data_IF_319158813881
#
_entry.id   IF_319158813881
#
_cell.length_a   1.000
_cell.length_b   1.000
_cell.length_c   1.000
_cell.angle_alpha   90.00
_cell.angle_beta   90.00
_cell.angle_gamma   90.00
#
_symmetry.space_group_name_H-M   'P 1'
#
loop_
_entity.id
_entity.type
_entity.pdbx_description
1 polymer ?
#
# COMPACT_ATOMS: atom_id res chain seq x y z
N UNK A 1 -22.00 -8.04 30.92
CA UNK A 1 -21.15 -6.86 31.21
C UNK A 1 -19.84 -7.42 30.92
N UNK A 2 -19.39 -6.51 29.78
CA UNK A 2 -17.63 -6.84 29.36
C UNK A 2 -16.90 -6.77 30.85
N UNK A 3 -16.31 -8.27 30.88
CA UNK A 3 -14.86 -7.81 31.64
C UNK A 3 -13.87 -7.49 31.18
N UNK A 4 -13.05 -6.66 31.65
CA UNK A 4 -12.38 -5.94 31.14
C UNK A 4 -11.59 -5.87 32.12
N UNK A 5 -9.71 -6.21 31.72
CA UNK A 5 -8.88 -5.85 32.47
C UNK A 5 -7.67 -5.31 31.50
N UNK A 6 -6.89 -4.64 32.36
CA UNK A 6 -6.01 -3.23 31.80
C UNK A 6 -4.29 -4.16 32.57
N UNK A 7 -3.83 -4.33 31.26
CA UNK A 7 -2.09 -4.77 31.44
C UNK A 7 -1.10 -3.78 30.63
N UNK A 8 -0.32 -2.60 31.13
CA UNK A 8 0.13 -2.06 31.17
C UNK A 8 -0.94 -1.13 29.93
N UNK A 9 -0.17 -0.85 28.67
CA UNK A 9 -1.08 0.03 27.52
C UNK A 9 -1.98 -0.55 26.91
N UNK A 10 -2.03 -2.45 26.99
CA UNK A 10 -3.50 -3.02 26.56
C UNK A 10 -4.66 -2.90 27.70
N UNK A 11 -5.41 -3.16 26.92
CA UNK A 11 -6.89 -3.55 27.80
C UNK A 11 -7.76 -4.55 26.90
N UNK A 12 -7.69 -5.67 27.92
CA UNK A 12 -8.22 -7.28 27.39
C UNK A 12 -10.15 -6.86 28.01
N UNK A 13 -10.32 -7.55 26.86
CA UNK A 13 -12.19 -7.26 27.14
C UNK A 13 -12.53 -8.49 26.20
N UNK A 14 -13.46 -9.23 27.38
CA UNK A 14 -13.88 -10.50 27.37
C UNK A 14 -15.69 -9.72 26.92
N UNK A 15 -16.08 -9.64 25.71
CA UNK A 15 -17.42 -9.60 25.48
C UNK A 15 -18.01 -10.04 24.04
N UNK A 16 -19.19 -9.85 23.85
CA UNK A 16 -19.46 -10.21 22.43
C UNK A 16 -19.11 -9.00 20.83
N UNK A 17 -18.07 -9.05 19.89
CA UNK A 17 -17.37 -8.60 19.17
C UNK A 17 -18.16 -7.52 18.86
N UNK A 18 -19.18 -7.67 18.55
CA UNK A 18 -20.62 -7.06 17.93
C UNK A 18 -20.81 -5.86 18.66
N UNK A 19 -21.29 -6.46 19.89
CA UNK A 19 -21.95 -5.49 20.99
C UNK A 19 -20.62 -4.39 20.94
N UNK A 20 -19.55 -4.97 21.63
CA UNK A 20 -18.35 -3.85 22.04
C UNK A 20 -18.05 -2.91 21.16
N UNK A 21 -17.66 -3.44 19.81
CA UNK A 21 -17.24 -2.61 18.23
C UNK A 21 -18.44 -1.53 18.08
N UNK A 22 -19.59 -1.69 18.46
CA UNK A 22 -20.31 -0.41 18.29
C UNK A 22 -20.28 0.79 19.44
N UNK A 23 -19.50 0.30 20.40
CA UNK A 23 -19.35 1.08 21.43
C UNK A 23 -18.21 1.99 20.89
N UNK A 24 -17.40 1.76 20.18
CA UNK A 24 -15.84 2.21 19.58
C UNK A 24 -16.35 3.66 19.36
N UNK A 25 -15.76 4.54 18.78
CA UNK A 25 -15.99 5.88 17.90
C UNK A 25 -15.79 5.30 16.53
N UNK A 26 -16.16 5.89 15.32
CA UNK A 26 -15.90 6.09 14.22
C UNK A 26 -14.76 6.53 13.51
N UNK A 27 -13.87 6.20 12.94
CA UNK A 27 -12.28 6.26 12.47
C UNK A 27 -11.19 6.60 13.71
N UNK A 28 -11.19 5.68 14.47
CA UNK A 28 -10.44 5.64 15.88
C UNK A 28 -9.67 4.48 16.19
N UNK A 29 -9.82 3.71 15.53
CA UNK A 29 -8.89 2.37 14.97
C UNK A 29 -7.85 2.33 13.92
N UNK A 30 -6.39 2.17 14.15
CA UNK A 30 -5.58 2.23 13.13
C UNK A 30 -5.25 0.43 12.67
N UNK A 31 -5.60 -0.49 13.04
CA UNK A 31 -5.74 -1.36 12.92
C UNK A 31 -5.98 -2.58 12.86
N UNK A 32 -6.62 -3.32 12.40
CA UNK A 32 -7.63 -4.62 13.25
C UNK A 32 -7.13 -5.95 12.66
N UNK A 33 -6.76 -6.72 13.92
CA UNK A 33 -6.31 -7.85 13.43
C UNK A 33 -6.95 -9.48 14.12
N UNK A 34 -7.52 -9.86 13.26
CA UNK A 34 -8.67 -10.97 13.48
C UNK A 34 -8.93 -12.22 13.01
N UNK A 35 -8.74 -13.48 14.35
CA UNK A 35 -9.43 -14.44 13.60
C UNK A 35 -10.34 -15.14 14.16
N UNK A 36 -11.51 -14.77 13.29
CA UNK A 36 -13.06 -15.29 13.55
C UNK A 36 -12.98 -16.43 13.40
N UNK A 37 -13.97 -17.03 14.00
CA UNK A 37 -14.49 -18.54 13.51
C UNK A 37 -14.62 -18.87 12.16
N UNK A 38 -14.01 -20.00 11.68
CA UNK A 38 -13.88 -20.63 10.21
C UNK A 38 -15.22 -21.51 9.72
N UNK A 39 -16.55 -21.85 10.81
CA UNK A 39 -17.84 -22.19 10.57
C UNK A 39 -17.45 -23.66 10.41
N UNK A 40 -17.48 -24.65 10.95
CA UNK A 40 -17.41 -26.26 10.78
C UNK A 40 -15.87 -27.01 11.01
N UNK A 41 -15.41 -25.88 11.02
CA UNK A 41 -13.72 -26.56 11.42
C UNK A 41 -13.05 -27.23 12.63
N UNK A 42 -14.18 -26.83 13.19
CA UNK A 42 -13.98 -27.62 14.96
C UNK A 42 -15.26 -28.06 15.02
N UNK A 43 -15.27 -29.23 16.08
CA UNK A 43 -16.98 -30.02 16.93
C UNK A 43 -17.15 -28.47 17.92
N UNK A 44 -16.79 -27.82 18.19
CA UNK A 44 -17.00 -26.89 19.37
C UNK A 44 -18.43 -25.69 18.95
N UNK A 45 -19.16 -25.79 20.47
CA UNK A 45 -20.47 -25.09 19.61
C UNK A 45 -19.84 -23.33 19.18
N UNK A 46 -19.07 -23.03 19.78
CA UNK A 46 -19.02 -21.21 18.77
C UNK A 46 -18.21 -21.57 17.40
N UNK A 47 -18.08 -23.04 16.86
CA UNK A 47 -17.49 -22.58 15.66
C UNK A 47 -18.98 -23.21 14.59
N UNK A 48 -19.85 -23.69 15.24
CA UNK A 48 -20.87 -24.47 14.90
C UNK A 48 -22.34 -23.58 14.76
N UNK A 49 -22.44 -22.30 15.18
CA UNK A 49 -23.50 -21.58 15.65
C UNK A 49 -24.16 -21.29 15.00
N UNK A 50 -23.65 -21.36 13.90
CA UNK A 50 -24.27 -20.92 12.47
C UNK A 50 -25.56 -22.00 11.54
N UNK A 51 -26.46 -21.51 11.00
CA UNK A 51 -27.41 -22.61 10.37
C UNK A 51 -26.29 -23.12 8.84
N UNK A 52 -25.53 -22.53 8.07
CA UNK A 52 -25.08 -22.73 7.27
C UNK A 52 -24.26 -21.68 6.52
N UNK A 53 -23.48 -21.72 5.34
CA UNK A 53 -22.50 -20.91 4.81
C UNK A 53 -22.89 -19.50 4.50
N UNK A 54 -24.09 -19.24 4.02
CA UNK A 54 -24.99 -17.75 4.09
C UNK A 54 -25.05 -17.26 5.42
N UNK A 55 -25.56 -18.21 6.45
CA UNK A 55 -26.13 -17.71 7.66
C UNK A 55 -24.43 -16.82 8.35
N UNK A 56 -23.22 -17.58 8.06
CA UNK A 56 -22.07 -17.17 8.52
C UNK A 56 -21.71 -16.29 8.06
N UNK A 57 -21.18 -16.00 6.75
CA UNK A 57 -21.11 -15.30 5.71
C UNK A 57 -22.04 -13.80 6.30
N UNK A 58 -23.35 -14.02 6.26
CA UNK A 58 -24.34 -12.48 7.00
C UNK A 58 -23.54 -12.20 8.17
N UNK A 59 -23.06 -12.96 9.34
CA UNK A 59 -22.77 -12.76 10.52
C UNK A 59 -21.19 -11.60 10.23
N UNK A 60 -20.62 -12.60 9.37
CA UNK A 60 -19.44 -11.99 9.25
C UNK A 60 -19.47 -10.38 8.44
N UNK A 61 -20.26 -10.19 7.60
CA UNK A 61 -20.70 -9.13 6.89
C UNK A 61 -21.01 -7.63 8.14
N UNK A 62 -21.92 -8.46 9.06
CA UNK A 62 -21.88 -7.19 10.36
C UNK A 62 -20.48 -7.11 10.92
N UNK A 63 -19.61 -7.77 11.19
CA UNK A 63 -18.64 -7.58 11.44
C UNK A 63 -17.62 -6.50 10.39
N UNK A 64 -17.51 -6.86 9.42
CA UNK A 64 -16.86 -6.19 8.54
C UNK A 64 -17.59 -4.99 8.18
N UNK A 65 -19.03 -4.23 8.30
CA UNK A 65 -19.41 -3.30 8.67
C UNK A 65 -18.70 -2.30 9.59
N UNK A 66 -18.80 -3.20 10.65
CA UNK A 66 -18.44 -2.46 11.77
C UNK A 66 -16.85 -2.20 11.96
N UNK A 67 -16.29 -2.96 11.80
CA UNK A 67 -14.77 -2.95 11.04
C UNK A 67 -14.53 -1.87 10.16
N UNK A 68 -15.23 -1.39 9.20
CA UNK A 68 -15.16 -0.27 8.17
C UNK A 68 -15.83 0.74 8.67
N UNK A 69 -16.25 1.19 10.15
CA UNK A 69 -17.34 2.11 10.61
C UNK A 69 -15.67 2.53 11.34
N UNK A 70 -15.01 1.46 12.34
CA UNK A 70 -14.07 2.13 13.25
C UNK A 70 -12.85 2.33 12.85
N UNK A 71 -12.53 1.70 11.72
CA UNK A 71 -11.64 1.95 10.79
C UNK A 71 -10.98 3.84 10.56
N UNK A 72 -9.92 4.36 10.90
CA UNK A 72 -9.14 5.20 10.22
C UNK A 72 -9.01 5.36 8.51
N UNK A 73 -9.47 6.03 8.05
CA UNK A 73 -9.24 6.12 6.41
C UNK A 73 -7.90 5.80 5.80
N UNK A 74 -6.57 5.91 6.85
CA UNK A 74 -5.36 5.44 6.54
C UNK A 74 -5.28 3.69 7.56
N UNK A 75 -6.30 3.36 7.74
CA UNK A 75 -6.34 2.08 8.95
C UNK A 75 -6.04 1.11 8.00
N UNK A 76 -5.80 -0.55 8.88
CA UNK A 76 -5.72 -1.85 8.16
C UNK A 76 -6.20 -2.43 8.73
N UNK A 77 -6.78 -3.94 7.68
CA UNK A 77 -7.50 -5.17 8.26
C UNK A 77 -6.85 -6.08 8.04
N UNK A 78 -6.37 -7.34 8.57
CA UNK A 78 -5.95 -8.69 8.51
C UNK A 78 -6.80 -9.55 9.32
N UNK A 79 -7.73 -10.29 8.35
CA UNK A 79 -8.54 -10.81 8.48
C UNK A 79 -8.31 -12.79 8.27
N UNK A 80 -8.23 -13.56 9.26
CA UNK A 80 -7.82 -14.71 9.17
C UNK A 80 -8.87 -15.90 8.93
N UNK A 81 -9.10 -16.53 7.83
CA UNK A 81 -9.87 -17.28 7.41
C UNK A 81 -9.38 -18.58 6.87
N UNK A 82 -10.45 -19.89 6.52
CA UNK A 82 -10.22 -20.79 6.59
C UNK A 82 -10.00 -21.37 4.79
N UNK A 83 -9.60 -22.19 4.51
CA UNK A 83 -9.55 -22.45 2.86
C UNK A 83 -10.73 -22.55 2.08
N UNK A 84 -11.97 -22.88 2.69
CA UNK A 84 -13.38 -23.32 1.65
C UNK A 84 -13.80 -21.76 1.77
N UNK A 85 -14.09 -20.77 2.62
CA UNK A 85 -14.66 -19.99 2.39
C UNK A 85 -13.67 -18.01 1.95
N UNK A 86 -12.25 -18.59 2.07
CA UNK A 86 -11.74 -17.87 1.73
C UNK A 86 -12.15 -16.71 0.40
N UNK A 87 -12.48 -17.37 -1.03
CA UNK A 87 -13.09 -16.13 -1.82
C UNK A 87 -14.62 -15.76 -1.59
N UNK A 88 -15.22 -16.19 -0.82
CA UNK A 88 -16.57 -15.58 -0.66
C UNK A 88 -16.23 -14.48 0.51
N UNK A 89 -15.28 -14.70 1.11
CA UNK A 89 -15.04 -13.71 1.94
C UNK A 89 -14.11 -12.73 1.58
N UNK A 90 -13.83 -12.64 0.43
CA UNK A 90 -12.77 -11.69 -0.29
C UNK A 90 -13.51 -10.92 -1.27
N UNK A 91 -14.48 -11.55 -1.68
CA UNK A 91 -15.57 -10.84 -2.51
C UNK A 91 -16.55 -9.63 -1.46
N UNK A 92 -16.70 -10.09 -0.35
CA UNK A 92 -17.50 -9.78 0.48
C UNK A 92 -16.66 -8.48 1.30
N UNK A 93 -15.74 -8.70 1.43
CA UNK A 93 -14.30 -7.75 1.42
C UNK A 93 -14.08 -6.22 0.67
N UNK A 94 -14.38 -6.52 -0.60
CA UNK A 94 -13.90 -5.93 -1.69
C UNK A 94 -15.54 -4.97 -1.68
N UNK A 95 -16.19 -5.21 -1.22
CA UNK A 95 -17.78 -4.56 -1.12
C UNK A 95 -17.32 -2.81 -0.38
N UNK A 96 -16.29 -3.15 0.72
CA UNK A 96 -16.15 -2.25 1.64
C UNK A 96 -14.85 -2.03 1.70
N UNK A 97 -13.76 -2.57 1.63
CA UNK A 97 -12.08 -2.37 1.53
C UNK A 97 -11.12 -2.77 0.19
N UNK A 98 -10.61 -1.70 -0.12
CA UNK A 98 -9.13 -2.45 -0.93
C UNK A 98 -8.48 -3.79 -0.63
N UNK A 99 -9.20 -5.11 -1.07
CA UNK A 99 -8.20 -5.86 -0.36
C UNK A 99 -6.76 -6.14 -1.33
N UNK A 100 -5.67 -5.77 -0.51
CA UNK A 100 -4.27 -5.49 -0.94
C UNK A 100 -3.58 -7.03 -1.71
N UNK A 101 -3.73 -8.03 -0.16
CA UNK A 101 -3.14 -9.23 -0.79
C UNK A 101 -3.81 -9.98 0.05
N UNK A 102 -4.17 -11.63 -0.45
CA UNK A 102 -4.29 -12.74 -0.02
C UNK A 102 -3.35 -13.43 0.35
N UNK A 103 -2.87 -13.69 1.42
CA UNK A 103 -1.63 -14.36 1.78
C UNK A 103 -1.41 -15.70 2.70
N UNK A 104 -1.03 -16.52 2.18
CA UNK A 104 -1.02 -18.01 2.53
C UNK A 104 -0.31 -17.85 3.37
N UNK A 105 -0.53 -18.51 4.81
CA UNK A 105 0.32 -18.88 5.70
C UNK A 105 0.39 -20.79 5.82
N UNK A 106 1.51 -21.04 5.21
CA UNK A 106 2.09 -22.19 5.30
C UNK A 106 2.10 -23.36 6.30
N UNK A 107 1.61 -23.50 7.22
CA UNK A 107 1.57 -24.67 8.43
C UNK A 107 2.39 -25.84 7.90
N UNK A 108 3.60 -25.92 9.18
CA UNK A 108 4.41 -27.00 8.75
C UNK A 108 4.44 -28.41 8.65
N UNK A 109 3.50 -28.50 9.04
CA UNK A 109 3.24 -30.10 8.77
C UNK A 109 1.34 -29.80 9.03
N UNK A 110 0.97 -30.91 8.10
CA UNK A 110 -0.32 -31.24 7.99
C UNK A 110 -0.51 -32.20 9.19
N UNK A 111 -1.65 -32.25 10.18
CA UNK A 111 -1.40 -33.23 11.21
C UNK A 111 -2.84 -34.50 10.49
N UNK A 112 -2.02 -35.27 10.45
CA UNK A 112 -2.97 -36.58 9.15
C UNK A 112 -3.35 -37.13 10.27
N UNK A 113 -3.67 -36.89 11.55
CA UNK A 113 -4.49 -37.35 12.63
C UNK A 113 -5.80 -37.21 12.36
N UNK A 114 -6.51 -38.47 12.05
CA UNK A 114 -7.89 -39.10 12.00
C UNK A 114 -8.48 -39.31 10.83
N UNK A 115 -7.50 -38.35 9.96
CA UNK A 115 -7.78 -38.64 8.14
C UNK A 115 -7.37 -40.02 7.74
N UNK A 116 -9.09 -40.50 7.03
CA UNK A 116 -8.66 -41.94 6.28
C UNK A 116 -8.23 -41.37 5.15
N UNK A 117 -6.79 -41.42 4.26
CA UNK A 117 -6.67 -41.62 3.67
C UNK A 117 -7.41 -42.17 2.01
N UNK A 118 -7.52 -42.94 2.41
CA UNK A 118 -8.59 -44.02 0.94
C UNK A 118 -10.02 -43.20 0.78
N UNK A 119 -10.65 -42.55 2.11
CA UNK A 119 -11.54 -41.40 1.62
C UNK A 119 -11.61 -40.62 1.07
N UNK A 120 -10.15 -39.81 0.91
CA UNK A 120 -10.32 -38.34 0.85
C UNK A 120 -10.42 -37.99 -0.75
N UNK A 121 -11.13 -37.46 -0.66
CA UNK A 121 -12.01 -36.53 -2.65
C UNK A 121 -10.98 -35.25 -2.64
N UNK A 122 -10.28 -34.51 -1.93
CA UNK A 122 -9.58 -33.18 -1.81
C UNK A 122 -8.22 -33.48 -1.37
N UNK A 123 -7.35 -32.52 -1.73
CA UNK A 123 -6.19 -32.11 -1.35
C UNK A 123 -6.34 -32.01 0.51
N UNK A 124 -5.41 -32.15 1.09
CA UNK A 124 -5.43 -32.15 2.48
C UNK A 124 -5.15 -30.49 2.63
N UNK A 125 -5.63 -29.51 3.18
CA UNK A 125 -5.35 -27.97 3.20
C UNK A 125 -4.70 -28.02 4.76
N UNK A 126 -3.10 -27.38 3.96
CA UNK A 126 -2.20 -27.46 5.08
C UNK A 126 -1.83 -25.91 5.32
N UNK A 127 -2.88 -24.80 4.69
CA UNK A 127 -2.80 -23.61 4.54
C UNK A 127 -3.81 -23.01 5.08
N UNK A 128 -3.69 -21.56 6.15
CA UNK A 128 -4.74 -21.09 6.00
C UNK A 128 -4.38 -19.51 5.62
N UNK A 129 -5.77 -18.29 5.31
CA UNK A 129 -5.53 -17.43 4.86
C UNK A 129 -5.69 -16.83 5.54
N UNK A 130 -4.85 -15.34 5.24
CA UNK A 130 -5.25 -14.14 6.01
C UNK A 130 -5.38 -12.77 4.64
N UNK A 131 -6.80 -12.37 4.29
CA UNK A 131 -6.87 -11.52 3.95
C UNK A 131 -6.10 -9.87 4.38
N UNK A 132 -5.48 -8.96 3.64
CA UNK A 132 -4.55 -7.63 3.89
C UNK A 132 -5.45 -7.03 3.21
N UNK A 133 -6.18 -5.94 3.63
CA UNK A 133 -6.86 -5.20 3.27
C UNK A 133 -6.48 -3.75 3.88
N UNK A 134 -6.48 -2.55 3.34
CA UNK A 134 -6.85 -0.68 3.78
C UNK A 134 -8.36 -0.18 3.66
N UNK A 135 -8.57 0.27 4.46
CA UNK A 135 -9.73 0.99 4.47
C UNK A 135 -10.08 1.44 3.51
N UNK A 136 -11.47 1.68 2.73
CA UNK A 136 -11.57 2.10 1.04
C UNK A 136 -13.03 3.14 1.60
N UNK A 137 -12.78 4.57 0.72
CA UNK A 137 -13.96 5.07 1.04
C UNK A 137 -14.01 5.68 -0.48
N UNK A 138 -15.28 4.21 -0.94
CA UNK A 138 -16.45 4.01 -1.94
C UNK A 138 -15.82 3.57 -3.02
N UNK A 139 -16.09 3.47 -4.45
CA UNK A 139 -15.80 2.26 -5.47
C UNK A 139 -15.06 2.96 -6.59
N UNK A 140 -14.20 3.64 -6.34
CA UNK A 140 -13.34 4.44 -7.05
C UNK A 140 -12.37 5.97 -7.17
N UNK A 141 -12.90 5.70 -5.53
CA UNK A 141 -11.58 7.16 -4.78
C UNK A 141 -10.18 5.88 -4.96
N UNK A 142 -9.59 7.02 -5.90
CA UNK A 142 -7.73 6.29 -6.37
C UNK A 142 -7.24 6.52 -5.05
N UNK A 143 -6.32 5.45 -4.69
CA UNK A 143 -5.77 5.63 -3.48
C UNK A 143 -4.89 6.53 -3.39
N UNK A 144 -5.51 7.78 -3.65
CA UNK A 144 -4.65 9.51 -3.61
C UNK A 144 -4.62 9.73 -2.22
N UNK A 145 -5.42 9.45 -1.20
CA UNK A 145 -5.31 9.77 0.16
C UNK A 145 -4.23 8.95 1.26
N UNK A 146 -3.73 7.75 0.42
CA UNK A 146 -2.52 6.84 1.33
C UNK A 146 -1.31 7.86 1.40
N UNK A 147 -0.98 7.34 2.63
CA UNK A 147 0.72 8.11 3.39
C UNK A 147 1.46 8.47 2.16
N UNK A 148 1.94 7.33 1.16
CA UNK A 148 2.83 6.70 -0.11
C UNK A 148 2.15 7.98 -1.25
N UNK A 149 1.04 7.55 -1.21
CA UNK A 149 0.31 8.72 -2.28
C UNK A 149 0.48 10.39 -2.16
N UNK A 150 0.53 10.67 -0.75
CA UNK A 150 0.57 11.82 -0.13
C UNK A 150 2.03 12.51 -0.03
N UNK A 151 3.16 11.23 0.16
CA UNK A 151 4.50 11.45 0.30
C UNK A 151 4.66 11.77 -1.29
N UNK A 152 4.35 11.12 -2.23
CA UNK A 152 4.59 11.14 -3.30
C UNK A 152 4.45 12.46 -4.38
N UNK A 153 2.85 13.49 -4.18
CA UNK A 153 2.91 14.51 -4.46
C UNK A 153 3.34 15.50 -3.57
N UNK A 154 3.86 15.41 -2.01
CA UNK A 154 4.73 16.39 -1.37
C UNK A 154 6.01 16.23 -2.00
N UNK A 155 6.84 15.07 -2.38
CA UNK A 155 7.97 14.86 -3.34
C UNK A 155 8.23 15.98 -4.29
N UNK A 156 7.04 15.74 -5.48
CA UNK A 156 7.03 15.92 -6.86
C UNK A 156 6.44 17.56 -6.35
N UNK A 157 5.93 18.22 -5.59
CA UNK A 157 5.72 19.78 -5.55
C UNK A 157 7.06 20.24 -5.00
N UNK A 158 7.85 19.79 -3.48
CA UNK A 158 9.14 20.24 -3.15
C UNK A 158 10.02 20.24 -4.34
N UNK A 159 10.21 19.20 -5.41
CA UNK A 159 11.11 19.10 -6.30
C UNK A 159 10.88 19.77 -7.69
N UNK A 160 9.52 20.62 -7.55
CA UNK A 160 8.90 21.07 -8.32
C UNK A 160 10.30 21.59 -9.77
N UNK A 161 10.85 22.89 -8.79
CA UNK A 161 12.21 23.40 -9.58
C UNK A 161 13.12 22.83 -10.27
N UNK A 162 14.02 21.51 -9.59
CA UNK A 162 14.25 20.92 -10.59
C UNK A 162 13.73 20.08 -11.53
N UNK A 163 12.71 19.51 -11.31
CA UNK A 163 12.00 18.93 -12.32
C UNK A 163 11.54 19.47 -13.34
N UNK A 164 11.25 20.60 -12.93
CA UNK A 164 11.14 21.70 -14.08
C UNK A 164 12.31 21.99 -15.01
N UNK A 165 13.82 22.52 -14.37
CA UNK A 165 15.21 22.59 -14.90
C UNK A 165 15.30 21.23 -15.87
N UNK A 166 14.85 20.02 -16.17
CA UNK A 166 15.37 19.28 -16.19
C UNK A 166 14.30 18.50 -17.24
N UNK A 167 12.89 18.85 -17.45
CA UNK A 167 11.64 18.76 -18.26
C UNK A 167 11.75 20.29 -18.86
N UNK A 168 11.70 21.21 -18.97
CA UNK A 168 11.94 22.56 -19.93
C UNK A 168 13.23 22.24 -20.82
N UNK A 169 14.22 21.61 -20.29
CA UNK A 169 15.81 21.85 -21.42
C UNK A 169 15.12 20.60 -22.55
N UNK A 170 14.48 19.72 -21.45
CA UNK A 170 14.38 18.38 -22.85
C UNK A 170 13.33 18.72 -23.72
N UNK A 171 12.19 19.59 -23.24
CA UNK A 171 11.15 19.72 -24.12
C UNK A 171 11.57 20.75 -24.93
N UNK A 172 12.30 22.08 -24.96
CA UNK A 172 12.86 23.22 -25.74
C UNK A 172 13.86 22.01 -26.99
N UNK A 173 14.81 21.38 -26.75
CA UNK A 173 15.63 20.90 -27.50
C UNK A 173 14.26 19.22 -28.75
N UNK A 174 13.39 19.38 -27.69
CA UNK A 174 12.71 18.22 -28.43
C UNK A 174 13.24 16.81 -28.09
N UNK A 175 14.47 16.66 -27.15
CA UNK A 175 15.30 14.96 -27.12
C UNK A 175 14.04 13.91 -26.64
N UNK A 176 14.52 13.05 -27.22
CA UNK A 176 13.88 11.84 -27.27
C UNK A 176 14.50 11.34 -26.17
N UNK A 177 13.35 9.77 -25.52
CA UNK A 177 14.10 8.89 -24.83
C UNK A 177 14.64 8.33 -25.73
N UNK A 178 15.04 7.93 -26.93
CA UNK A 178 16.13 6.94 -27.48
C UNK A 178 17.87 7.71 -27.56
N UNK A 179 17.07 8.49 -27.65
CA UNK A 179 18.77 9.65 -27.81
C UNK A 179 19.29 9.67 -26.27
N UNK A 180 18.65 9.86 -25.33
CA UNK A 180 18.73 9.54 -24.01
C UNK A 180 19.43 8.14 -23.30
N UNK A 181 18.50 7.75 -24.09
CA UNK A 181 19.24 6.05 -23.55
C UNK A 181 20.46 5.63 -24.68
N UNK A 182 20.81 5.83 -25.96
CA UNK A 182 22.12 6.14 -26.41
C UNK A 182 23.07 6.55 -25.91
N UNK A 183 22.95 8.18 -25.30
CA UNK A 183 24.01 8.79 -24.75
C UNK A 183 24.48 8.02 -23.42
N UNK A 184 23.28 7.75 -22.48
CA UNK A 184 23.79 7.01 -21.22
C UNK A 184 24.16 5.59 -21.09
N UNK A 185 23.39 5.16 -22.15
CA UNK A 185 23.68 3.51 -21.81
C UNK A 185 22.26 2.64 -21.47
N UNK A 186 21.42 3.63 -20.92
CA UNK A 186 20.51 3.67 -19.93
C UNK A 186 19.07 3.63 -20.54
N UNK A 187 18.68 2.42 -20.76
CA UNK A 187 17.46 2.23 -21.77
C UNK A 187 15.84 2.88 -21.00
N UNK A 188 15.99 2.64 -19.83
CA UNK A 188 14.15 3.83 -18.74
C UNK A 188 15.03 4.69 -18.09
N UNK A 189 15.68 5.11 -18.05
CA UNK A 189 16.35 6.26 -17.10
C UNK A 189 15.49 7.62 -17.39
N UNK A 190 14.87 7.76 -19.25
CA UNK A 190 14.67 9.05 -19.42
C UNK A 190 13.14 9.58 -18.53
N UNK A 191 12.22 8.54 -18.11
CA UNK A 191 10.88 9.03 -16.99
C UNK A 191 11.42 9.33 -15.74
N UNK A 192 12.56 8.70 -15.29
CA UNK A 192 13.27 8.86 -13.94
C UNK A 192 13.92 10.22 -13.83
N UNK A 193 14.68 11.07 -14.84
CA UNK A 193 15.40 12.07 -15.03
C UNK A 193 14.87 13.31 -15.10
N UNK A 194 13.65 12.99 -16.42
CA UNK A 194 12.67 13.93 -17.19
C UNK A 194 11.48 13.95 -17.01
N UNK A 195 10.60 12.90 -16.08
CA UNK A 195 9.56 12.62 -15.33
C UNK A 195 9.41 13.22 -14.15
N UNK A 196 8.00 13.48 -13.75
CA UNK A 196 7.20 14.05 -12.60
C UNK A 196 7.06 12.67 -11.62
N UNK A 197 6.52 11.80 -11.60
CA UNK A 197 6.22 10.55 -10.86
C UNK A 197 7.55 10.00 -9.95
N UNK A 198 8.74 9.67 -10.95
CA UNK A 198 9.40 8.78 -10.10
C UNK A 198 10.82 9.66 -10.11
N UNK A 199 10.95 10.80 -9.95
CA UNK A 199 11.96 11.77 -10.49
C UNK A 199 13.01 11.88 -9.61
N UNK A 200 14.74 11.29 -9.59
CA UNK A 200 16.01 11.43 -9.01
C UNK A 200 16.72 11.84 -9.95
N UNK A 201 17.11 12.63 -9.00
CA UNK A 201 18.65 13.35 -9.55
C UNK A 201 19.39 12.45 -10.56
N UNK A 202 20.14 12.72 -11.89
CA UNK A 202 21.02 12.02 -12.54
C UNK A 202 22.20 11.86 -11.23
N UNK A 203 23.43 11.09 -11.24
CA UNK A 203 24.70 11.21 -10.72
C UNK A 203 25.73 12.28 -12.07
N UNK A 204 26.70 11.85 -11.12
CA UNK A 204 27.90 13.17 -12.33
C UNK A 204 27.36 12.47 -13.59
N UNK A 205 28.54 11.13 -13.09
CA UNK A 205 28.87 10.90 -14.64
C UNK A 205 27.92 10.89 -15.52
N UNK A 206 26.55 10.49 -15.34
CA UNK A 206 25.33 10.18 -16.90
C UNK A 206 25.35 11.61 -16.40
N UNK A 207 25.06 12.58 -15.44
CA UNK A 207 24.54 14.09 -15.57
C UNK A 207 25.56 14.74 -16.90
N UNK A 208 27.07 14.52 -16.91
CA UNK A 208 28.12 14.31 -18.00
C UNK A 208 27.22 14.26 -19.53
N UNK A 209 27.38 12.83 -19.08
CA UNK A 209 26.82 12.93 -20.46
C UNK A 209 25.30 13.02 -21.07
N UNK A 210 24.54 13.41 -20.44
CA UNK A 210 23.29 14.44 -20.68
C UNK A 210 23.56 15.82 -21.13
N UNK A 211 24.95 16.38 -20.43
CA UNK A 211 25.21 18.19 -20.74
C UNK A 211 25.57 17.62 -22.56
N UNK A 212 26.73 16.62 -22.88
CA UNK A 212 27.42 16.64 -23.81
C UNK A 212 26.22 16.43 -25.06
N UNK A 213 24.75 15.34 -24.76
CA UNK A 213 23.96 15.52 -25.42
C UNK A 213 23.10 16.80 -26.07
N UNK A 214 22.89 17.59 -24.73
CA UNK A 214 22.04 19.02 -24.78
C UNK A 214 22.70 19.63 -25.75
N UNK A 215 24.06 19.98 -25.33
CA UNK A 215 25.10 21.04 -25.95
C UNK A 215 25.17 20.81 -27.88
N UNK A 216 25.08 19.29 -27.69
CA UNK A 216 25.66 19.08 -29.10
C UNK A 216 24.21 19.25 -30.61
N UNK A 217 22.75 18.52 -29.08
CA UNK A 217 21.71 19.12 -29.93
C UNK A 217 21.29 20.47 -30.36
N UNK A 218 21.65 21.56 -29.17
CA UNK A 218 21.62 22.65 -29.37
C UNK A 218 22.11 23.39 -30.12
N UNK A 219 23.38 22.97 -30.43
CA UNK A 219 24.38 23.60 -31.70
C UNK A 219 23.91 22.85 -33.35
N UNK A 220 23.65 21.29 -33.00
CA UNK A 220 22.71 21.33 -34.51
C UNK A 220 21.38 22.21 -34.72
N UNK A 221 20.71 22.66 -34.14
CA UNK A 221 19.25 23.08 -33.77
C UNK A 221 19.35 24.80 -34.00
N UNK A 222 20.55 25.09 -33.51
CA UNK A 222 21.04 26.74 -33.30
C UNK A 222 19.75 27.16 -32.50
N UNK A 223 19.82 26.41 -31.07
CA UNK A 223 18.50 26.83 -30.16
C UNK A 223 19.54 26.82 -28.44
N UNK A 224 18.93 27.24 -27.79
CA UNK A 224 19.13 27.01 -26.34
C UNK A 224 18.36 26.23 -25.52
N UNK A 225 18.57 25.79 -25.01
CA UNK A 225 18.25 24.52 -23.73
C UNK A 225 19.46 23.50 -23.02
N UNK A 226 20.21 23.92 -22.52
CA UNK A 226 21.50 23.41 -22.50
C UNK A 226 21.00 22.90 -20.98
N UNK A 227 21.72 21.95 -20.53
CA UNK A 227 21.41 21.44 -18.82
C UNK A 227 23.41 22.42 -18.69
N UNK A 228 22.94 23.71 -18.31
CA UNK A 228 24.01 24.63 -17.93
C UNK A 228 24.59 24.53 -16.31
N UNK A 229 23.69 24.21 -15.50
CA UNK A 229 24.08 23.67 -14.55
C UNK A 229 25.20 23.13 -13.70
N UNK A 230 26.38 23.31 -12.96
CA UNK A 230 27.03 22.23 -12.65
C UNK A 230 26.61 21.39 -11.67
N UNK A 231 26.68 20.83 -11.51
CA UNK A 231 25.99 19.03 -11.54
C UNK A 231 26.49 19.47 -8.89
N UNK A 232 27.26 19.73 -8.86
CA UNK A 232 27.47 20.09 -7.46
C UNK A 232 26.11 21.10 -7.33
N UNK A 233 26.49 21.92 -8.33
CA UNK A 233 25.09 23.30 -7.67
C UNK A 233 23.86 22.51 -7.69
N UNK A 234 23.45 21.61 -8.56
CA UNK A 234 22.00 20.64 -8.98
C UNK A 234 21.87 19.88 -7.23
N UNK A 235 23.28 19.03 -6.89
CA UNK A 235 22.99 18.62 -5.33
C UNK A 235 23.04 19.19 -4.64
N UNK A 236 23.07 20.79 -4.15
CA UNK A 236 23.04 21.43 -3.02
C UNK A 236 22.00 21.98 -2.85
N UNK A 237 20.92 22.03 -3.86
CA UNK A 237 19.59 22.76 -4.67
C UNK A 237 18.98 21.42 -4.11
N UNK A 238 19.35 19.96 -4.75
CA UNK A 238 18.81 18.94 -4.13
C UNK A 238 19.36 18.39 -2.94
N UNK A 239 19.78 18.34 -2.29
CA UNK A 239 20.06 18.44 -0.57
C UNK A 239 19.13 19.56 0.08
N UNK A 240 18.52 20.53 -0.48
CA UNK A 240 17.91 21.72 0.74
C UNK A 240 16.45 21.33 0.26
N UNK A 241 15.80 21.19 -0.64
CA UNK A 241 14.29 20.53 -1.06
C UNK A 241 14.23 19.50 -0.47
N UNK A 242 15.71 18.21 -0.32
CA UNK A 242 14.97 17.33 0.11
C UNK A 242 14.86 17.31 1.80
N UNK A 243 16.10 17.89 2.55
CA UNK A 243 15.31 18.49 3.95
C UNK A 243 14.12 19.42 4.23
N UNK A 244 13.51 20.14 2.35
CA UNK A 244 12.25 21.03 3.32
C UNK A 244 11.09 19.71 2.89
N UNK A 245 11.19 18.61 2.19
CA UNK A 245 10.49 17.19 1.87
C UNK A 245 10.40 16.83 3.27
N UNK A 246 11.70 16.27 3.94
CA UNK A 246 11.30 15.38 5.03
C UNK A 246 11.30 15.94 6.25
N UNK A 247 11.21 17.41 6.42
CA UNK A 247 9.63 18.01 7.38
C UNK A 247 8.80 17.88 7.07
N UNK A 248 8.39 18.65 6.02
CA UNK A 248 6.85 18.67 5.47
C UNK A 248 6.54 16.85 5.52
N UNK A 249 7.35 16.15 5.14
CA UNK A 249 6.28 14.58 5.53
C UNK A 249 6.39 14.51 7.03
N UNK A 250 6.76 14.51 7.72
CA UNK A 250 7.04 14.51 9.18
C UNK A 250 6.29 15.34 9.92
N UNK A 251 5.70 16.69 9.53
CA UNK A 251 4.50 17.30 9.70
C UNK A 251 3.33 16.63 9.86
N UNK A 252 3.49 16.56 7.92
CA UNK A 252 2.09 15.52 7.72
C UNK A 252 1.68 14.06 8.83
N UNK A 253 2.85 13.51 9.15
CA UNK A 253 2.88 12.47 10.28
C UNK A 253 1.94 12.87 11.37
N UNK A 254 2.97 13.19 11.94
CA UNK A 254 2.25 14.33 13.11
C UNK A 254 0.86 14.68 13.00
N UNK A 255 0.00 15.38 12.15
CA UNK A 255 -1.09 15.61 12.13
C UNK A 255 -2.33 14.61 11.94
N UNK A 256 -1.71 13.38 11.19
CA UNK A 256 -2.40 12.17 11.98
C UNK A 256 -2.37 10.83 12.81
N UNK A 257 -2.02 11.71 13.79
CA UNK A 257 -1.39 11.13 14.92
C UNK A 257 -2.50 11.29 15.87
#
# INVERSE_FOLDING_TARGET
MANTVKISSCELINADCLEFIQTLPENSVDLIVTDPPYFKVKPEGWDNQWKGDDDYLKWLDQCLAQFWRVLKPAGSLYLFCGHRLASDIEIMMRERFNVLNHIIWAKPSGRWNGCNKESLRAYFPATERILFAEHYQGPYQPKNDGYAAKGRELKQHVMAPLISYFRDARESLGITSKQIAEATGKKNMASHWFGASQWQLPNEADYRKLQALFARVATEKHQRGELEKPHHQLVSTYSELNRQYTSLLEEYKSLRR
#
